data_IF_729431526026
#
_entry.id   IF_729431526026
#
_cell.length_a   1.000
_cell.length_b   1.000
_cell.length_c   1.000
_cell.angle_alpha   90.00
_cell.angle_beta   90.00
_cell.angle_gamma   90.00
#
_symmetry.space_group_name_H-M   'P 1'
#
loop_
_entity.id
_entity.type
_entity.pdbx_description
1 polymer ?
#
# COMPACT_ATOMS: atom_id res chain seq x y z
N UNK A 1 31.64 8.15 21.27
CA UNK A 1 30.47 8.38 22.43
C UNK A 1 29.29 7.23 21.92
N UNK A 2 28.90 6.91 22.51
CA UNK A 2 28.14 5.54 22.04
C UNK A 2 26.65 6.06 21.98
N UNK A 3 25.85 5.92 20.56
CA UNK A 3 25.22 6.35 19.82
C UNK A 3 23.62 5.73 20.48
N UNK A 4 23.70 4.72 21.02
CA UNK A 4 22.72 3.81 22.17
C UNK A 4 22.42 4.70 23.10
N UNK A 5 23.02 5.63 23.88
CA UNK A 5 22.62 6.50 24.50
C UNK A 5 21.61 7.69 24.35
N UNK A 6 21.50 7.74 23.33
CA UNK A 6 21.36 9.00 22.41
C UNK A 6 19.71 8.76 22.04
N UNK A 7 19.48 7.49 21.79
CA UNK A 7 18.38 7.07 21.76
C UNK A 7 17.03 6.62 22.31
N UNK A 8 16.32 7.16 22.22
CA UNK A 8 14.65 6.80 23.42
C UNK A 8 14.53 5.76 23.12
N UNK A 9 15.08 5.26 24.64
CA UNK A 9 15.10 3.55 25.02
C UNK A 9 13.94 2.98 25.01
N UNK A 10 12.78 3.44 25.53
CA UNK A 10 11.38 2.96 25.38
C UNK A 10 11.03 2.93 23.46
N UNK A 11 11.10 3.34 22.79
CA UNK A 11 10.78 2.93 21.56
C UNK A 11 11.36 2.10 20.94
N UNK A 12 12.84 1.81 21.29
CA UNK A 12 13.62 0.70 20.76
C UNK A 12 13.45 -1.01 21.39
N UNK A 13 12.79 -0.80 22.17
CA UNK A 13 12.76 -2.09 23.53
C UNK A 13 12.34 -3.26 22.48
N UNK A 14 11.39 -2.75 21.44
CA UNK A 14 10.72 -3.94 20.52
C UNK A 14 11.75 -4.11 19.22
N UNK A 15 12.38 -3.29 18.99
CA UNK A 15 13.29 -2.83 17.66
C UNK A 15 14.62 -4.10 17.66
N UNK A 16 14.19 -5.17 17.24
CA UNK A 16 15.58 -6.12 16.56
C UNK A 16 16.31 -5.64 15.99
N UNK A 17 17.24 -4.53 16.39
CA UNK A 17 18.25 -4.03 15.20
C UNK A 17 19.11 -4.82 14.48
N UNK A 18 19.32 -5.83 14.82
CA UNK A 18 19.90 -6.36 14.06
C UNK A 18 19.25 -7.12 12.67
N UNK A 19 18.01 -7.66 12.82
CA UNK A 19 16.79 -7.75 11.81
C UNK A 19 16.33 -7.11 11.63
N UNK A 20 16.20 -5.55 11.76
CA UNK A 20 16.15 -4.19 10.58
C UNK A 20 17.34 -3.95 10.19
N UNK A 21 18.33 -4.06 10.52
CA UNK A 21 19.87 -3.90 9.83
C UNK A 21 19.97 -4.83 8.49
N UNK A 22 19.34 -6.24 8.71
CA UNK A 22 19.13 -7.17 7.77
C UNK A 22 18.26 -7.05 6.93
N UNK A 23 16.80 -6.77 7.11
CA UNK A 23 15.71 -5.84 6.52
C UNK A 23 15.75 -4.93 5.31
N UNK A 24 16.62 -3.58 5.87
CA UNK A 24 17.08 -2.83 5.46
C UNK A 24 18.56 -3.28 4.10
N UNK A 25 19.06 -4.03 4.65
CA UNK A 25 20.32 -4.66 3.67
C UNK A 25 19.81 -5.25 2.95
N UNK A 26 18.33 -6.13 3.07
CA UNK A 26 18.33 -7.30 2.03
C UNK A 26 17.21 -5.86 0.65
N UNK A 27 16.71 -4.87 1.20
CA UNK A 27 15.53 -3.48 0.58
C UNK A 27 16.87 -2.99 -0.65
N UNK A 28 18.09 -2.47 0.42
CA UNK A 28 18.91 -2.14 -0.33
C UNK A 28 19.66 -3.02 -1.41
N UNK A 29 20.19 -4.21 -1.06
CA UNK A 29 20.49 -5.26 -2.57
C UNK A 29 18.98 -5.08 -3.77
N UNK A 30 18.10 -5.36 -3.23
CA UNK A 30 16.80 -5.74 -4.14
C UNK A 30 17.01 -4.36 -5.20
N UNK A 31 16.76 -3.20 -4.22
CA UNK A 31 16.87 -2.08 -4.91
C UNK A 31 18.32 -1.40 -6.35
N UNK A 32 19.22 -2.67 -5.86
CA UNK A 32 20.30 -2.09 -6.52
C UNK A 32 20.83 -2.80 -7.73
N UNK A 33 19.61 -4.07 -7.77
CA UNK A 33 19.60 -5.35 -8.82
C UNK A 33 18.61 -4.77 -9.89
N UNK A 34 18.76 -4.23 -10.87
CA UNK A 34 17.89 -3.90 -11.65
C UNK A 34 16.64 -4.83 -12.62
N UNK A 35 17.33 -6.20 -12.48
CA UNK A 35 16.78 -7.41 -12.75
C UNK A 35 15.33 -7.39 -12.17
N UNK A 36 15.23 -7.19 -10.31
CA UNK A 36 14.40 -7.30 -9.49
C UNK A 36 13.29 -6.42 -10.16
N UNK A 37 13.55 -5.27 -10.77
CA UNK A 37 12.53 -4.21 -11.02
C UNK A 37 11.82 -4.51 -12.67
N UNK A 38 12.86 -5.27 -13.15
CA UNK A 38 12.14 -5.66 -14.48
C UNK A 38 11.43 -6.76 -14.23
N UNK A 39 11.70 -7.76 -13.76
CA UNK A 39 10.58 -8.77 -12.96
C UNK A 39 9.16 -8.59 -12.48
N UNK A 40 9.66 -7.46 -11.62
CA UNK A 40 8.37 -7.05 -10.76
C UNK A 40 7.20 -5.95 -11.70
N UNK A 41 7.70 -5.17 -12.81
CA UNK A 41 7.40 -5.00 -13.75
C UNK A 41 6.68 -5.54 -14.74
N UNK A 42 7.03 -6.85 -15.07
CA UNK A 42 6.79 -8.02 -15.47
C UNK A 42 5.38 -8.27 -15.25
N UNK A 43 5.54 -8.59 -13.68
CA UNK A 43 4.79 -9.45 -13.25
C UNK A 43 3.58 -8.06 -12.54
N UNK A 44 3.48 -7.32 -12.66
CA UNK A 44 2.40 -5.72 -12.31
C UNK A 44 1.49 -6.15 -13.91
N UNK A 45 2.45 -5.67 -14.71
CA UNK A 45 1.87 -6.10 -16.44
C UNK A 45 1.37 -7.18 -16.59
N UNK A 46 1.35 -7.88 -16.23
CA UNK A 46 0.52 -9.39 -16.23
C UNK A 46 -0.53 -9.34 -15.30
N UNK A 47 -0.29 -9.16 -14.56
CA UNK A 47 -1.73 -9.02 -13.23
C UNK A 47 -2.73 -7.70 -13.38
N UNK A 48 -1.97 -6.62 -14.54
CA UNK A 48 -3.09 -5.87 -15.22
C UNK A 48 -3.42 -5.90 -16.36
N UNK A 49 -2.46 -6.73 -17.45
CA UNK A 49 -3.19 -6.94 -18.78
C UNK A 49 -3.24 -8.04 -19.48
N UNK A 50 -3.35 -8.90 -18.03
CA UNK A 50 -3.87 -10.34 -18.33
C UNK A 50 -4.74 -10.97 -19.15
N UNK A 51 -4.97 -12.03 -19.76
CA UNK A 51 -6.38 -12.50 -21.17
C UNK A 51 -7.35 -12.39 -20.78
N UNK A 52 -8.17 -11.96 -19.32
CA UNK A 52 -8.90 -11.58 -18.97
C UNK A 52 -9.48 -9.92 -18.47
N UNK A 53 -8.10 -9.38 -18.56
CA UNK A 53 -7.91 -7.91 -17.99
C UNK A 53 -8.39 -7.00 -19.56
N UNK A 54 -9.26 -5.89 -19.67
CA UNK A 54 -9.45 -4.92 -20.64
C UNK A 54 -8.48 -3.90 -20.87
N UNK A 55 -7.97 -4.17 -21.99
CA UNK A 55 -6.77 -3.54 -22.58
C UNK A 55 -7.36 -1.97 -22.45
N UNK A 56 -7.74 -1.63 -21.66
CA UNK A 56 -8.58 -0.03 -21.08
C UNK A 56 -7.93 0.19 -19.71
N UNK A 57 -7.28 -0.71 -19.04
CA UNK A 57 -7.08 -0.17 -17.52
C UNK A 57 -6.38 1.23 -17.60
N UNK A 58 -7.16 1.96 -17.03
CA UNK A 58 -6.60 3.46 -16.59
C UNK A 58 -5.48 3.78 -16.09
N UNK A 59 -4.63 2.20 -15.81
CA UNK A 59 -3.16 2.27 -15.02
C UNK A 59 -2.19 1.49 -16.38
N UNK A 60 -1.22 2.20 -16.38
CA UNK A 60 0.27 1.57 -17.00
C UNK A 60 1.11 1.67 -16.31
N UNK A 61 2.18 0.28 -16.79
CA UNK A 61 3.33 -0.30 -16.07
C UNK A 61 4.48 -0.13 -17.48
N UNK A 62 5.57 0.76 -17.18
CA UNK A 62 6.47 0.49 -18.32
C UNK A 62 6.46 -1.10 -18.56
N UNK A 63 6.95 -1.39 -20.01
CA UNK A 63 7.55 -2.40 -20.37
C UNK A 63 8.77 -2.44 -20.81
N UNK A 64 9.43 -3.57 -20.16
CA UNK A 64 10.84 -3.72 -20.25
C UNK A 64 11.22 -4.39 -21.28
N UNK A 65 12.41 -3.82 -22.22
CA UNK A 65 12.87 -4.23 -23.16
C UNK A 65 13.50 -5.87 -23.11
N UNK A 66 12.80 -6.94 -23.46
CA UNK A 66 13.25 -8.15 -23.63
C UNK A 66 15.02 -7.90 -23.79
N UNK A 67 16.26 -8.97 -23.18
CA UNK A 67 17.57 -8.61 -23.60
C UNK A 67 18.08 -7.46 -23.08
N UNK A 68 17.72 -6.52 -22.41
CA UNK A 68 18.26 -5.10 -21.83
C UNK A 68 18.08 -4.99 -20.80
N UNK A 69 17.80 -5.76 -19.83
CA UNK A 69 17.50 -6.32 -18.47
C UNK A 69 18.52 -6.58 -17.73
N UNK A 70 19.58 -6.05 -17.25
CA UNK A 70 21.26 -6.57 -16.47
C UNK A 70 21.02 -6.19 -15.10
N UNK A 71 21.93 -6.63 -14.53
CA UNK A 71 21.52 -6.04 -12.85
C UNK A 71 21.85 -4.29 -12.72
N UNK A 72 22.79 -3.63 -13.34
CA UNK A 72 22.79 -2.38 -13.38
C UNK A 72 22.00 -1.50 -14.63
N UNK A 73 21.44 -2.01 -15.24
CA UNK A 73 20.84 -1.55 -16.39
C UNK A 73 19.61 -1.83 -16.88
N UNK A 74 18.16 -1.07 -16.70
CA UNK A 74 16.90 -1.42 -17.19
C UNK A 74 16.32 -0.31 -18.32
N UNK A 75 16.43 -1.21 -19.87
CA UNK A 75 15.59 -0.46 -20.62
C UNK A 75 13.83 -0.57 -21.07
N UNK A 76 13.37 0.18 -20.73
CA UNK A 76 11.78 -0.20 -20.91
C UNK A 76 11.10 1.28 -21.25
N UNK A 77 9.86 1.04 -21.73
CA UNK A 77 8.60 1.64 -22.55
C UNK A 77 8.83 3.27 -22.15
N UNK A 78 9.67 4.35 -22.77
CA UNK A 78 9.22 5.78 -22.42
C UNK A 78 7.86 6.32 -22.87
N UNK A 79 7.77 6.66 -21.55
CA UNK A 79 5.94 7.27 -20.97
C UNK A 79 6.49 8.82 -21.88
N UNK A 80 5.46 8.85 -22.84
CA UNK A 80 5.77 10.57 -23.81
C UNK A 80 4.19 11.31 -23.05
N UNK A 81 4.06 12.39 -22.82
CA UNK A 81 3.56 13.59 -22.24
C UNK A 81 3.14 13.17 -21.33
N UNK A 82 3.71 12.30 -20.29
CA UNK A 82 3.41 12.62 -19.01
C UNK A 82 3.97 13.42 -17.89
N UNK A 83 2.94 14.01 -16.81
CA UNK A 83 3.32 14.74 -15.44
C UNK A 83 3.72 14.49 -14.10
N UNK A 84 4.11 14.41 -13.16
CA UNK A 84 3.97 13.88 -11.86
C UNK A 84 3.09 14.05 -11.38
N UNK A 85 2.05 13.31 -10.79
CA UNK A 85 0.90 13.78 -10.70
C UNK A 85 1.44 14.37 -8.89
N UNK A 86 2.43 14.64 -8.18
CA UNK A 86 2.24 15.85 -7.57
C UNK A 86 2.07 17.55 -7.95
N UNK A 87 2.03 17.55 -9.06
CA UNK A 87 1.23 18.72 -10.45
C UNK A 87 0.16 18.88 -10.51
N UNK A 88 -0.36 17.70 -10.46
CA UNK A 88 -2.11 18.01 -10.22
C UNK A 88 -2.36 17.91 -9.04
N UNK A 89 -1.61 17.73 -7.70
CA UNK A 89 -1.98 18.14 -6.38
C UNK A 89 -1.72 19.85 -5.82
N UNK A 90 -0.55 20.22 -6.49
CA UNK A 90 -0.53 22.04 -6.37
C UNK A 90 -1.50 22.45 -7.20
N UNK A 91 -2.08 22.17 -7.81
CA UNK A 91 -2.99 23.01 -8.58
C UNK A 91 -4.37 23.21 -8.38
N UNK A 92 -4.69 24.05 -7.46
CA UNK A 92 -5.89 24.76 -7.24
C UNK A 92 -7.22 25.15 -8.14
N UNK A 93 -6.85 25.20 -9.51
CA UNK A 93 -7.74 25.82 -10.19
C UNK A 93 -8.71 24.35 -10.38
N UNK A 94 -10.03 25.06 -11.14
CA UNK A 94 -11.24 24.23 -11.29
C UNK A 94 -10.49 22.62 -12.25
N UNK A 95 -9.82 23.25 -13.14
CA UNK A 95 -9.16 22.16 -13.72
C UNK A 95 -8.21 21.19 -13.10
N UNK A 96 -7.49 21.56 -12.54
CA UNK A 96 -6.83 21.11 -10.94
C UNK A 96 -7.65 19.97 -10.58
N UNK A 97 -8.68 20.64 -10.05
CA UNK A 97 -9.63 19.93 -9.29
C UNK A 97 -10.29 18.52 -10.02
N UNK A 98 -10.60 18.90 -11.17
CA UNK A 98 -11.11 18.10 -12.20
C UNK A 98 -10.73 16.99 -12.19
N UNK A 99 -9.30 17.17 -12.54
CA UNK A 99 -8.09 16.31 -12.85
C UNK A 99 -8.04 15.38 -11.86
N UNK A 100 -7.97 15.47 -10.56
CA UNK A 100 -7.88 15.14 -8.98
C UNK A 100 -8.63 14.29 -9.09
N UNK A 101 -9.80 14.58 -9.11
CA UNK A 101 -11.08 13.63 -9.16
C UNK A 101 -11.36 12.78 -10.04
N UNK A 102 -10.67 12.73 -11.32
CA UNK A 102 -10.99 11.75 -12.07
C UNK A 102 -9.78 11.00 -12.09
N UNK A 103 -8.43 11.44 -11.09
CA UNK A 103 -7.37 10.47 -10.95
C UNK A 103 -7.78 9.67 -9.57
N UNK A 104 -7.95 10.24 -8.82
CA UNK A 104 -8.15 9.41 -7.87
C UNK A 104 -9.17 7.82 -7.29
N UNK A 105 -10.45 7.92 -8.56
CA UNK A 105 -11.06 6.86 -8.69
C UNK A 105 -10.29 5.36 -8.69
N UNK A 106 -9.88 5.67 -10.10
CA UNK A 106 -8.66 5.01 -10.95
C UNK A 106 -7.43 4.43 -10.23
N UNK A 107 -7.09 5.17 -9.46
CA UNK A 107 -5.70 5.25 -8.11
C UNK A 107 -6.15 4.37 -7.20
N UNK A 108 -7.11 4.64 -6.61
CA UNK A 108 -7.53 3.45 -5.44
C UNK A 108 -7.95 2.56 -5.80
N UNK A 109 -8.74 2.21 -6.92
CA UNK A 109 -9.19 1.00 -7.71
C UNK A 109 -7.73 -0.13 -8.08
N UNK A 110 -6.73 0.73 -8.22
CA UNK A 110 -5.31 0.09 -8.77
C UNK A 110 -4.78 -0.80 -7.31
N UNK A 111 -4.71 0.55 -6.15
CA UNK A 111 -3.85 0.16 -5.64
C UNK A 111 -5.00 -1.31 -4.79
N UNK A 112 -6.09 -0.58 -4.07
CA UNK A 112 -6.61 -2.12 -4.10
C UNK A 112 -6.78 -3.23 -4.50
N UNK A 113 -6.81 -3.10 -5.71
CA UNK A 113 -6.47 -4.79 -6.51
C UNK A 113 -4.78 -5.02 -6.18
N UNK A 114 -3.95 -4.16 -6.49
CA UNK A 114 -2.73 -4.77 -5.76
C UNK A 114 -2.78 -5.70 -4.71
N UNK A 115 -3.31 -4.91 -3.46
CA UNK A 115 -3.64 -5.09 -2.02
C UNK A 115 -4.26 -6.09 -2.18
N UNK A 116 -5.45 -6.98 -2.10
CA UNK A 116 -6.57 -7.41 -2.19
C UNK A 116 -6.81 -8.89 -3.22
N UNK A 117 -6.70 -8.44 -4.48
CA UNK A 117 -6.62 -9.42 -5.95
C UNK A 117 -5.39 -10.00 -5.94
N UNK A 118 -4.30 -9.44 -5.94
CA UNK A 118 -3.13 -9.60 -6.66
C UNK A 118 -2.10 -10.41 -5.74
N UNK A 119 -2.12 -9.53 -4.24
CA UNK A 119 -1.14 -9.82 -3.34
C UNK A 119 0.41 -9.50 -3.62
N UNK A 120 0.16 -8.46 -4.61
CA UNK A 120 1.81 -7.98 -4.62
C UNK A 120 1.24 -6.35 -5.16
N UNK A 121 2.02 -5.38 -4.22
CA UNK A 121 2.22 -4.48 -3.78
C UNK A 121 2.86 -2.96 -4.47
N UNK A 122 2.76 -2.33 -5.02
CA UNK A 122 3.78 -1.55 -5.13
C UNK A 122 4.63 -1.14 -3.45
N UNK A 123 5.79 -1.60 -3.13
CA UNK A 123 6.21 -1.19 -1.90
C UNK A 123 6.56 0.43 -1.92
N UNK A 124 6.47 1.27 -2.60
CA UNK A 124 7.17 2.69 -3.35
C UNK A 124 6.50 3.79 -3.95
N UNK A 125 4.87 3.55 -3.61
CA UNK A 125 4.25 4.33 -4.57
C UNK A 125 4.43 5.67 -3.99
N UNK A 126 4.93 6.48 -3.79
CA UNK A 126 5.06 8.11 -3.84
C UNK A 126 4.90 9.03 -4.90
N UNK A 127 4.73 9.72 -5.02
CA UNK A 127 3.89 10.94 -5.99
C UNK A 127 5.26 11.14 -6.93
N UNK A 128 6.61 10.54 -6.49
CA UNK A 128 7.55 11.08 -7.77
C UNK A 128 7.16 9.66 -8.71
N UNK A 129 6.79 8.11 -8.27
CA UNK A 129 7.10 7.40 -8.88
C UNK A 129 5.52 7.07 -9.30
N UNK A 130 4.60 8.06 -9.21
CA UNK A 130 2.96 8.11 -10.02
C UNK A 130 3.13 9.00 -10.97
N UNK A 131 3.02 9.05 -12.57
CA UNK A 131 3.10 9.98 -13.74
C UNK A 131 1.27 9.63 -14.13
N UNK A 132 1.13 10.88 -14.76
CA UNK A 132 -0.46 11.07 -15.30
C UNK A 132 -0.02 11.58 -16.51
N UNK A 133 -0.47 10.81 -17.61
CA UNK A 133 -0.58 10.78 -18.88
C UNK A 133 -2.05 11.03 -19.84
N UNK A 134 -2.09 12.73 -20.07
CA UNK A 134 -3.62 13.05 -20.20
C UNK A 134 -3.37 12.92 -22.02
N UNK A 135 -4.68 12.09 -22.31
CA UNK A 135 -4.75 12.01 -23.77
C UNK A 135 -6.07 12.66 -23.93
N UNK A 136 -6.17 13.37 -25.08
CA UNK A 136 -6.97 14.19 -25.67
C UNK A 136 -7.97 13.16 -27.06
N UNK A 137 -8.98 12.82 -26.28
CA UNK A 137 -9.49 11.78 -27.21
C UNK A 137 -10.13 12.63 -28.29
N UNK A 138 -9.83 12.35 -29.86
CA UNK A 138 -10.41 12.84 -30.66
C UNK A 138 -11.94 12.32 -31.37
N UNK A 139 -12.36 13.64 -32.06
CA UNK A 139 -14.24 12.85 -32.68
C UNK A 139 -14.93 12.80 -31.71
N UNK A 140 -15.69 14.32 -30.91
CA UNK A 140 -16.96 14.35 -30.61
C UNK A 140 -17.12 14.53 -28.52
N UNK A 141 -16.29 14.33 -28.25
CA UNK A 141 -15.78 14.46 -26.66
C UNK A 141 -15.03 15.23 -26.34
N UNK A 142 -15.07 16.27 -25.71
CA UNK A 142 -13.99 17.18 -24.54
C UNK A 142 -13.43 16.56 -23.72
N UNK A 143 -13.25 15.20 -23.71
CA UNK A 143 -13.37 14.47 -22.40
C UNK A 143 -11.91 14.17 -22.53
N UNK A 144 -11.34 14.61 -21.74
CA UNK A 144 -9.17 13.85 -21.51
C UNK A 144 -9.25 12.94 -20.40
N UNK A 145 -8.95 11.96 -21.49
CA UNK A 145 -8.96 10.65 -20.86
C UNK A 145 -7.39 10.57 -20.08
N UNK A 146 -7.49 10.25 -18.44
CA UNK A 146 -5.80 10.43 -17.65
C UNK A 146 -5.93 8.81 -17.70
N UNK A 147 -4.62 8.20 -17.54
CA UNK A 147 -4.03 6.97 -17.59
C UNK A 147 -2.80 7.98 -16.50
N UNK A 148 -3.11 6.50 -15.45
CA UNK A 148 -1.91 6.56 -14.48
C UNK A 148 -1.11 5.99 -14.67
N UNK A 149 0.61 5.88 -14.63
CA UNK A 149 1.69 5.05 -14.96
C UNK A 149 2.33 5.31 -13.51
N UNK A 150 2.70 4.05 -13.81
CA UNK A 150 3.44 3.57 -12.29
C UNK A 150 5.05 3.39 -12.56
N UNK A 151 6.05 3.60 -12.10
CA UNK A 151 7.16 3.95 -12.41
C UNK A 151 8.21 3.17 -10.99
N UNK A 152 9.21 3.02 -11.39
CA UNK A 152 10.03 2.39 -10.15
C UNK A 152 9.81 1.31 -9.20
N UNK A 153 9.41 0.16 -9.72
CA UNK A 153 8.68 -1.42 -9.21
C UNK A 153 9.94 -1.88 -8.65
N UNK A 154 11.04 -0.98 -7.98
CA UNK A 154 12.47 -1.90 -7.63
C UNK A 154 11.74 -2.33 -6.66
N UNK A 155 11.10 -2.18 -5.58
CA UNK A 155 10.22 -2.75 -4.44
C UNK A 155 9.07 -3.11 -4.53
N UNK A 156 8.55 -4.46 -4.68
CA UNK A 156 7.30 -4.80 -4.59
C UNK A 156 7.28 -5.91 -3.66
N UNK A 157 6.56 -5.97 -2.78
CA UNK A 157 6.04 -7.28 -1.67
C UNK A 157 4.99 -7.67 -1.96
N UNK A 158 5.04 -8.61 -0.93
CA UNK A 158 3.99 -9.77 -1.46
C UNK A 158 3.32 -10.02 -0.05
N UNK A 159 1.90 -10.12 0.98
CA UNK A 159 1.67 -10.48 2.41
C UNK A 159 1.81 -12.21 2.44
N UNK A 160 2.60 -12.80 3.31
CA UNK A 160 1.98 -14.12 3.73
C UNK A 160 0.55 -14.41 3.79
N UNK A 161 0.02 -15.64 3.10
CA UNK A 161 -1.14 -15.92 2.95
C UNK A 161 -2.00 -15.96 4.65
N UNK A 162 -0.96 -15.58 5.79
CA UNK A 162 -1.64 -15.71 7.09
C UNK A 162 -2.12 -14.02 7.21
N UNK A 163 -1.50 -13.49 6.64
CA UNK A 163 -1.83 -12.00 6.57
C UNK A 163 -2.32 -11.33 6.03
N UNK A 164 -2.10 -11.93 4.65
CA UNK A 164 -3.13 -11.35 3.87
C UNK A 164 -4.95 -11.78 3.95
N UNK A 165 -5.09 -12.77 4.61
CA UNK A 165 -6.46 -13.39 5.12
C UNK A 165 -6.72 -12.45 6.59
N UNK A 166 -5.68 -12.39 7.35
CA UNK A 166 -6.46 -11.01 8.28
C UNK A 166 -6.35 -9.77 7.67
N UNK A 167 -5.41 -9.34 6.81
CA UNK A 167 -6.07 -7.86 6.17
C UNK A 167 -7.68 -8.15 5.57
N UNK A 168 -7.63 -8.82 4.86
CA UNK A 168 -9.08 -9.38 4.13
C UNK A 168 -10.16 -9.20 5.17
N UNK A 169 -9.96 -10.22 6.35
CA UNK A 169 -10.92 -9.89 7.30
C UNK A 169 -10.97 -8.44 8.15
N UNK A 170 -9.79 -8.02 8.47
CA UNK A 170 -10.06 -6.59 9.32
C UNK A 170 -10.55 -5.71 8.21
N UNK A 171 -10.60 -5.61 7.12
CA UNK A 171 -11.13 -5.02 5.85
C UNK A 171 -12.65 -5.07 6.40
N UNK A 172 -13.06 -6.61 6.02
CA UNK A 172 -14.47 -7.10 6.56
C UNK A 172 -14.96 -6.91 7.26
N UNK A 173 -14.15 -6.55 8.83
CA UNK A 173 -14.84 -5.79 10.23
C UNK A 173 -15.11 -4.40 10.02
N UNK A 174 -14.41 -3.72 9.21
CA UNK A 174 -14.81 -2.51 8.90
C UNK A 174 -15.70 -2.00 7.97
N UNK A 175 -16.30 -3.27 7.24
CA UNK A 175 -17.98 -2.97 7.01
C UNK A 175 -19.07 -3.90 7.57
N UNK A 176 -18.81 -5.04 8.82
CA UNK A 176 -19.53 -5.51 9.15
C UNK A 176 -19.79 -4.66 10.80
N UNK A 177 -18.65 -4.18 11.05
CA UNK A 177 -18.58 -3.50 12.40
C UNK A 177 -18.54 -4.65 13.32
N UNK A 178 -17.53 -5.58 13.08
CA UNK A 178 -17.23 -6.76 13.74
C UNK A 178 -15.54 -6.95 14.41
N UNK A 179 -14.82 -5.75 14.60
CA UNK A 179 -13.97 -5.79 15.49
C UNK A 179 -12.99 -6.65 16.18
N UNK A 180 -13.95 -6.60 17.32
CA UNK A 180 -13.92 -7.78 18.12
C UNK A 180 -13.06 -9.57 17.34
N UNK A 181 -14.17 -9.40 16.42
CA UNK A 181 -13.62 -11.20 15.70
C UNK A 181 -12.77 -11.02 14.87
N UNK A 182 -12.41 -9.84 14.02
CA UNK A 182 -11.06 -9.28 13.57
C UNK A 182 -9.99 -9.50 14.37
N UNK A 183 -9.62 -8.77 15.68
CA UNK A 183 -8.85 -8.53 16.97
C UNK A 183 -8.31 -10.36 17.33
N UNK A 184 -9.22 -10.60 17.46
CA UNK A 184 -9.14 -12.26 18.25
C UNK A 184 -8.45 -13.28 16.97
N UNK A 185 -9.21 -13.13 15.29
CA UNK A 185 -8.49 -13.92 14.07
C UNK A 185 -7.25 -13.75 14.03
N UNK A 186 -6.42 -12.19 14.26
CA UNK A 186 -5.33 -11.84 14.39
C UNK A 186 -4.30 -12.57 15.37
N UNK A 187 -5.03 -12.44 16.26
CA UNK A 187 -3.96 -13.60 17.18
C UNK A 187 -4.16 -14.93 17.42
N UNK A 188 -5.06 -15.78 16.80
CA UNK A 188 -4.84 -16.61 16.20
C UNK A 188 -4.17 -17.09 15.35
N UNK A 189 -4.19 -16.15 14.18
CA UNK A 189 -3.18 -16.54 12.93
C UNK A 189 -1.90 -16.08 13.50
N UNK A 190 -1.15 -15.41 13.93
CA UNK A 190 0.01 -14.61 14.25
C UNK A 190 0.98 -15.81 14.53
N UNK A 191 2.09 -15.44 13.51
CA UNK A 191 2.95 -16.84 13.57
C UNK A 191 3.99 -16.77 14.73
N UNK A 192 4.14 -15.62 15.63
CA UNK A 192 4.59 -15.42 16.47
C UNK A 192 3.82 -14.47 17.39
N UNK A 193 3.35 -14.40 18.72
CA UNK A 193 2.60 -13.73 19.45
C UNK A 193 2.94 -14.45 21.04
N UNK A 194 2.75 -12.95 22.14
CA UNK A 194 3.07 -13.18 23.39
C UNK A 194 1.52 -12.72 23.76
N UNK A 195 0.40 -12.28 23.47
CA UNK A 195 -0.96 -11.70 23.88
C UNK A 195 -1.09 -13.29 24.56
N UNK A 196 -1.35 -14.23 23.93
CA UNK A 196 -2.12 -15.29 24.46
C UNK A 196 -1.38 -15.97 25.88
N UNK A 197 -0.24 -15.39 26.20
CA UNK A 197 0.89 -15.75 27.39
C UNK A 197 0.44 -15.17 28.97
N UNK A 198 -0.57 -13.74 28.55
CA UNK A 198 -0.97 -12.67 29.45
C UNK A 198 -2.56 -13.38 29.70
N UNK A 199 -2.93 -13.49 30.94
CA UNK A 199 -4.19 -13.54 31.38
C UNK A 199 -5.41 -11.76 30.74
N UNK A 200 -6.32 -11.80 29.76
CA UNK A 200 -7.21 -11.20 29.31
C UNK A 200 -6.36 -10.25 28.17
N UNK A 201 -5.00 -10.58 27.85
CA UNK A 201 -4.43 -9.66 26.74
C UNK A 201 -5.60 -9.96 25.25
N UNK A 202 -5.88 -11.41 25.02
CA UNK A 202 -6.55 -11.50 23.82
C UNK A 202 -7.87 -11.09 23.87
N UNK A 203 -8.84 -10.79 24.80
CA UNK A 203 -9.80 -9.79 25.34
C UNK A 203 -9.65 -8.30 24.92
N UNK A 204 -8.65 -7.87 25.98
CA UNK A 204 -8.11 -6.43 25.40
C UNK A 204 -7.98 -6.06 24.08
N UNK A 205 -6.57 -6.66 23.19
CA UNK A 205 -6.34 -6.89 22.57
C UNK A 205 -7.68 -6.88 21.01
N UNK A 206 -8.24 -7.36 21.43
CA UNK A 206 -9.48 -7.86 20.34
C UNK A 206 -10.97 -7.08 20.81
N UNK A 207 -10.93 -5.89 21.78
CA UNK A 207 -11.77 -4.74 21.83
C UNK A 207 -10.96 -3.48 21.52
N UNK A 208 -9.68 -3.31 21.79
CA UNK A 208 -9.42 -2.56 21.30
C UNK A 208 -9.44 -2.30 19.69
N UNK A 209 -9.18 -3.53 19.21
CA UNK A 209 -9.20 -3.84 17.40
C UNK A 209 -10.98 -3.04 17.41
N UNK A 210 -12.08 -3.81 18.03
CA UNK A 210 -13.33 -3.34 18.20
C UNK A 210 -13.49 -2.12 18.38
N UNK A 211 -12.95 -1.31 19.53
CA UNK A 211 -13.17 0.50 19.45
C UNK A 211 -12.60 0.88 18.17
N UNK A 212 -11.52 0.46 17.45
CA UNK A 212 -10.88 1.50 16.41
C UNK A 212 -11.86 1.55 15.40
N UNK A 213 -12.07 -0.31 15.23
CA UNK A 213 -13.28 -0.41 14.16
C UNK A 213 -14.81 0.52 13.76
N UNK A 214 -15.02 0.23 15.74
CA UNK A 214 -16.44 1.16 15.73
C UNK A 214 -16.38 2.40 15.64
N UNK A 215 -15.69 3.16 16.25
CA UNK A 215 -15.11 4.71 15.76
C UNK A 215 -15.39 4.76 14.37
N UNK A 216 -14.30 3.92 13.23
CA UNK A 216 -14.77 4.79 11.99
C UNK A 216 -15.59 3.83 11.55
N UNK A 217 -16.71 3.17 11.78
CA UNK A 217 -17.91 2.50 11.03
C UNK A 217 -18.91 3.48 11.79
N UNK A 218 -18.80 4.57 12.93
CA UNK A 218 -20.06 5.59 13.12
C UNK A 218 -19.54 6.66 12.41
N UNK A 219 -18.43 6.90 11.98
CA UNK A 219 -17.97 7.95 11.26
C UNK A 219 -18.77 8.10 9.44
N UNK A 220 -18.93 6.90 9.71
CA UNK A 220 -19.46 6.23 7.75
C UNK A 220 -20.78 6.86 8.15
N UNK A 221 -21.36 6.60 9.24
CA UNK A 221 -22.78 6.30 9.09
C UNK A 221 -23.43 7.95 8.77
N UNK A 222 -22.48 8.97 8.55
CA UNK A 222 -22.91 10.34 8.45
C UNK A 222 -22.93 10.67 7.24
N UNK A 223 -22.24 9.67 5.87
CA UNK A 223 -22.51 9.90 4.97
C UNK A 223 -21.19 10.00 3.94
N UNK A 224 -19.63 9.21 4.48
CA UNK A 224 -18.85 8.97 3.93
C UNK A 224 -18.78 8.12 3.39
N UNK A 225 -17.86 8.39 1.46
CA UNK A 225 -17.88 7.34 0.49
C UNK A 225 -16.43 7.25 0.75
N UNK A 226 -15.56 5.85 0.23
CA UNK A 226 -14.83 5.21 0.82
C UNK A 226 -13.16 5.89 0.50
N UNK A 227 -13.56 7.18 -0.32
CA UNK A 227 -11.93 8.27 -0.78
C UNK A 227 -12.38 9.25 0.42
N UNK A 228 -13.34 9.60 1.62
CA UNK A 228 -13.58 10.14 2.56
C UNK A 228 -12.72 9.34 4.37
N UNK A 229 -12.80 8.47 4.04
CA UNK A 229 -12.46 7.77 5.04
C UNK A 229 -10.30 6.87 4.87
N UNK A 230 -9.93 7.84 5.96
CA UNK A 230 -8.61 7.50 6.04
C UNK A 230 -8.51 6.07 6.48
N UNK A 231 -8.82 5.19 6.27
CA UNK A 231 -8.07 3.78 6.34
C UNK A 231 -6.96 3.27 6.76
N UNK A 232 -5.60 4.28 6.19
CA UNK A 232 -4.39 4.35 6.37
C UNK A 232 -4.55 5.06 8.25
N UNK A 233 -5.28 5.41 8.47
CA UNK A 233 -5.20 5.70 10.14
C UNK A 233 -5.41 4.67 10.96
N UNK A 234 -6.28 3.97 10.35
CA UNK A 234 -7.07 3.10 10.85
C UNK A 234 -5.76 2.17 11.27
N UNK A 235 -5.50 1.39 10.12
CA UNK A 235 -4.46 0.54 9.94
C UNK A 235 -3.01 0.70 10.89
N UNK A 236 -2.73 1.72 11.22
CA UNK A 236 -1.71 2.57 11.27
C UNK A 236 -2.13 2.34 13.19
N UNK A 237 -3.37 2.33 14.11
CA UNK A 237 -3.58 2.39 15.02
C UNK A 237 -3.65 0.49 15.02
N UNK A 238 -4.08 0.15 14.30
CA UNK A 238 -4.31 -2.02 14.36
C UNK A 238 -2.58 -2.06 14.48
N UNK A 239 -1.16 -1.33 13.82
CA UNK A 239 -0.35 -1.81 13.83
C UNK A 239 0.14 -1.57 15.52
N UNK A 240 -0.01 -0.17 15.84
CA UNK A 240 0.02 -0.02 17.28
C UNK A 240 -0.28 -0.93 18.66
N UNK A 241 -1.98 -1.36 18.38
CA UNK A 241 -2.23 -2.46 19.12
C UNK A 241 -1.32 -3.47 18.85
N UNK A 242 -1.18 -3.86 17.91
CA UNK A 242 -0.45 -5.54 17.61
C UNK A 242 1.09 -5.36 18.36
N UNK A 243 1.60 -4.39 18.26
CA UNK A 243 2.98 -3.60 19.14
C UNK A 243 2.56 -3.83 20.48
N UNK A 244 1.58 -3.27 20.53
CA UNK A 244 1.48 -2.78 22.43
C UNK A 244 1.01 -4.68 23.10
N UNK A 245 0.00 -5.08 22.30
CA UNK A 245 -0.27 -6.54 22.49
C UNK A 245 0.60 -7.53 22.61
N UNK A 246 1.82 -7.21 21.79
CA UNK A 246 3.10 -8.28 21.21
C UNK A 246 2.36 -9.32 20.34
N UNK A 247 1.21 -8.74 19.47
CA UNK A 247 0.95 -9.63 18.28
C UNK A 247 1.91 -9.71 17.12
N UNK A 248 2.62 -10.13 16.76
CA UNK A 248 3.55 -10.35 15.60
C UNK A 248 3.02 -9.83 14.32
N UNK A 249 3.13 -9.11 13.26
CA UNK A 249 2.73 -9.18 11.78
C UNK A 249 4.17 -8.88 11.05
N UNK A 250 3.74 -9.09 10.17
CA UNK A 250 4.59 -9.54 8.96
C UNK A 250 5.18 -7.40 8.77
N UNK A 251 6.76 -7.68 8.25
CA UNK A 251 6.76 -6.34 8.08
C UNK A 251 5.98 -5.45 6.74
N UNK A 252 6.08 -6.27 5.52
CA UNK A 252 5.51 -6.45 4.31
C UNK A 252 4.05 -5.65 4.21
N UNK A 253 3.08 -5.71 5.85
CA UNK A 253 2.27 -5.32 6.08
C UNK A 253 2.48 -3.51 6.45
N UNK A 254 4.05 -3.15 7.37
CA UNK A 254 3.88 -2.06 7.52
C UNK A 254 4.43 -1.15 5.89
N UNK A 255 4.85 -2.24 5.22
CA UNK A 255 5.22 -1.57 3.85
C UNK A 255 3.25 -0.82 2.95
N UNK A 256 2.65 -1.84 2.78
CA UNK A 256 1.43 -1.61 2.88
C UNK A 256 0.54 -0.20 3.33
N UNK A 257 0.73 -0.70 4.71
CA UNK A 257 0.34 0.55 5.55
C UNK A 257 0.54 2.19 5.11
N UNK A 258 1.99 1.89 4.94
CA UNK A 258 2.36 3.29 4.48
C UNK A 258 2.42 3.56 3.46
N UNK A 259 2.08 2.85 2.06
CA UNK A 259 1.25 2.79 0.93
C UNK A 259 0.23 3.21 1.19
N UNK A 260 -0.57 2.97 1.91
CA UNK A 260 -1.84 3.63 1.88
C UNK A 260 -1.77 4.99 2.12
N UNK A 261 -1.11 5.15 3.50
CA UNK A 261 -0.97 6.33 3.93
C UNK A 261 -0.97 7.32 2.86
N UNK A 262 0.53 7.86 1.99
CA UNK A 262 0.61 8.36 1.34
C UNK A 262 -0.07 8.54 0.15
N UNK A 263 -1.10 7.25 -0.36
CA UNK A 263 -1.89 7.48 -1.26
C UNK A 263 -3.23 8.05 -0.51
N UNK A 264 -3.55 8.47 0.70
CA UNK A 264 -4.28 9.24 1.23
C UNK A 264 -4.25 9.88 0.98
N UNK A 265 -2.97 10.57 1.29
CA UNK A 265 -1.89 11.70 1.34
C UNK A 265 -2.34 12.70 -0.23
N UNK A 266 -2.30 12.07 -1.69
CA UNK A 266 -2.70 12.00 -2.45
C UNK A 266 -4.17 12.61 -3.06
#
# INVERSE_FOLDING_TARGET
>A
ANLLHSLPVEHIRMVNLPRVAENFSHILRQSSDLRVEGRNLTQFRKNFYGKHESSTSAVYFPKPVDGWVEQNVLVEDLIQDAQPIADFLKDESEEGWAARKAIAGPLLRAFLKMVFIDNFVHGDLHPGNVLIVSTQQQKKSKTVKRTIAFLDAGIATSLSPSDQRNLIDLFRAVILDNGGNAGRLMVERAKYERCSQTEGCVEAFSRGVDDIVSEFHDRRKHGLTLGAVKIGSLLARVLDLCRLHGVEIDPSMASIVLCTLVLEGL
#
